data_IF_887448750097
#
_entry.id   IF_887448750097
#
_cell.length_a   1.000
_cell.length_b   1.000
_cell.length_c   1.000
_cell.angle_alpha   90.00
_cell.angle_beta   90.00
_cell.angle_gamma   90.00
#
_symmetry.space_group_name_H-M   'P 1'
#
loop_
_entity.id
_entity.type
_entity.pdbx_description
1 polymer ?
#
# COMPACT_ATOMS: atom_id res chain seq x y z
N UNK A 1 23.52 10.18 -10.32
CA UNK A 1 22.01 10.84 -10.20
C UNK A 1 21.63 10.52 -11.57
N UNK A 2 21.73 10.09 -12.17
CA UNK A 2 21.44 9.22 -13.37
C UNK A 2 20.31 7.81 -12.97
N UNK A 3 21.46 7.30 -12.64
CA UNK A 3 20.90 6.08 -12.21
C UNK A 3 19.58 6.00 -11.13
N UNK A 4 19.74 7.19 -10.28
CA UNK A 4 18.80 7.12 -9.77
C UNK A 4 17.67 7.48 -9.97
N UNK A 5 17.72 8.11 -11.44
CA UNK A 5 16.40 8.46 -11.97
C UNK A 5 15.48 7.29 -12.69
N UNK A 6 16.70 6.63 -13.63
CA UNK A 6 16.25 5.57 -13.90
C UNK A 6 15.50 4.49 -13.56
N UNK A 7 16.00 4.35 -12.07
CA UNK A 7 15.62 3.80 -10.92
C UNK A 7 14.45 3.90 -10.49
N UNK A 8 14.11 4.78 -10.42
CA UNK A 8 13.21 5.72 -9.94
C UNK A 8 11.91 5.92 -11.41
N UNK A 9 12.21 5.78 -12.45
CA UNK A 9 11.41 5.99 -13.68
C UNK A 9 10.84 4.61 -13.79
N UNK A 10 12.00 3.20 -13.20
CA UNK A 10 11.33 1.95 -13.51
C UNK A 10 10.71 1.49 -12.86
N UNK A 11 10.68 2.23 -10.85
CA UNK A 11 9.42 1.69 -10.27
C UNK A 11 8.57 2.22 -10.30
N UNK A 12 8.21 3.67 -10.64
CA UNK A 12 6.67 4.46 -11.18
C UNK A 12 6.53 4.07 -12.62
N UNK A 13 6.63 2.87 -13.26
CA UNK A 13 6.38 2.62 -14.37
C UNK A 13 6.37 0.91 -14.27
N UNK A 14 6.61 0.40 -13.61
CA UNK A 14 6.39 -0.60 -12.73
C UNK A 14 4.66 -1.04 -11.84
N UNK A 15 4.97 0.28 -11.28
CA UNK A 15 3.65 0.47 -10.30
C UNK A 15 2.26 0.50 -10.97
N UNK A 16 2.63 1.42 -11.97
CA UNK A 16 1.39 2.42 -13.12
C UNK A 16 0.61 0.95 -13.82
N UNK A 17 2.00 -0.14 -14.00
CA UNK A 17 1.55 -0.90 -15.19
C UNK A 17 0.83 -2.69 -14.39
N UNK A 18 1.12 -2.29 -12.79
CA UNK A 18 0.68 -2.96 -11.71
C UNK A 18 -0.78 -2.92 -11.74
N UNK A 19 -1.49 -1.64 -11.65
CA UNK A 19 -2.87 -0.86 -11.80
C UNK A 19 -3.64 -1.26 -12.98
N UNK A 20 -2.89 -1.71 -13.95
CA UNK A 20 -3.37 -2.37 -15.05
C UNK A 20 -4.46 -3.69 -15.00
N UNK A 21 -3.70 -4.39 -14.01
CA UNK A 21 -4.40 -5.87 -13.53
C UNK A 21 -5.40 -5.83 -12.61
N UNK A 22 -6.61 -6.63 -13.12
CA UNK A 22 -8.14 -6.56 -12.69
C UNK A 22 -8.39 -7.29 -10.98
N UNK A 23 -7.23 -7.96 -10.70
CA UNK A 23 -6.82 -8.55 -9.56
C UNK A 23 -6.43 -6.97 -8.54
N UNK A 24 -5.50 -6.44 -9.24
CA UNK A 24 -4.56 -5.73 -8.34
C UNK A 24 -5.52 -4.39 -8.13
N UNK A 25 -6.54 -3.94 -9.01
CA UNK A 25 -7.61 -2.65 -8.74
C UNK A 25 -8.42 -3.04 -7.59
N UNK A 26 -8.99 -4.49 -7.75
CA UNK A 26 -9.78 -5.09 -6.65
C UNK A 26 -9.17 -4.78 -5.59
N UNK A 27 -8.16 -5.24 -5.22
CA UNK A 27 -7.78 -5.44 -3.65
C UNK A 27 -7.25 -3.36 -3.02
N UNK A 28 -7.15 -2.41 -4.44
CA UNK A 28 -6.74 -1.21 -4.03
C UNK A 28 -8.04 -0.45 -3.95
N UNK A 29 -9.19 -0.62 -4.43
CA UNK A 29 -10.49 -0.47 -4.00
C UNK A 29 -10.90 -0.62 -2.78
N UNK A 30 -10.49 -2.42 -2.31
CA UNK A 30 -11.02 -2.62 -1.24
C UNK A 30 -10.51 -2.28 0.07
N UNK A 31 -8.91 -2.35 -0.20
CA UNK A 31 -8.28 -1.02 0.72
C UNK A 31 -8.83 0.18 1.00
N UNK A 32 -8.96 1.31 -0.10
CA UNK A 32 -9.40 2.98 -0.37
C UNK A 32 -10.77 2.69 0.19
N UNK A 33 -11.68 1.59 0.52
CA UNK A 33 -12.95 1.78 1.10
C UNK A 33 -12.44 1.68 2.48
N UNK A 34 -11.99 0.41 3.11
CA UNK A 34 -11.90 -0.01 4.52
C UNK A 34 -10.54 1.45 4.93
N UNK A 35 -9.73 2.06 4.07
CA UNK A 35 -8.92 3.60 4.88
C UNK A 35 -10.27 4.45 4.85
N UNK A 36 -11.10 4.40 4.10
CA UNK A 36 -12.24 5.65 3.76
C UNK A 36 -13.02 5.23 5.12
N UNK A 37 -13.36 4.26 5.45
CA UNK A 37 -14.41 3.96 6.82
C UNK A 37 -13.96 4.05 8.26
N UNK A 38 -12.62 3.64 7.78
CA UNK A 38 -11.34 4.01 8.99
C UNK A 38 -11.40 5.55 9.49
N UNK A 39 -11.31 6.34 8.36
CA UNK A 39 -11.19 7.53 8.51
C UNK A 39 -12.84 8.27 9.26
N UNK A 40 -13.52 8.13 8.53
CA UNK A 40 -14.57 8.70 9.18
C UNK A 40 -15.39 8.52 10.21
N UNK A 41 -14.77 6.73 10.74
CA UNK A 41 -15.39 6.52 12.19
C UNK A 41 -14.37 7.04 12.69
N UNK A 42 -12.74 7.20 12.84
CA UNK A 42 -12.47 8.05 13.71
C UNK A 42 -12.64 9.98 13.88
N UNK A 43 -12.92 10.04 12.78
CA UNK A 43 -13.26 11.78 12.79
C UNK A 43 -14.51 11.84 13.43
N UNK A 44 -15.84 11.14 13.12
CA UNK A 44 -16.70 10.88 14.19
C UNK A 44 -16.94 10.81 15.44
N UNK A 45 -16.10 9.68 16.37
CA UNK A 45 -15.79 9.24 17.22
C UNK A 45 -15.07 9.84 18.04
N UNK A 46 -13.73 9.80 17.99
CA UNK A 46 -12.95 10.68 18.29
C UNK A 46 -12.06 12.03 18.12
N UNK A 47 -12.71 12.15 16.81
CA UNK A 47 -13.24 14.23 16.73
C UNK A 47 -11.77 14.48 16.29
N UNK A 48 -10.97 13.53 16.00
CA UNK A 48 -9.56 13.94 15.09
C UNK A 48 -9.63 14.59 13.83
N UNK A 49 -8.71 15.72 13.51
CA UNK A 49 -8.72 15.97 11.97
C UNK A 49 -8.24 14.92 10.95
N UNK A 50 -9.47 15.15 9.86
CA UNK A 50 -9.21 14.39 9.02
C UNK A 50 -7.98 13.83 8.47
N UNK A 51 -7.12 14.42 8.45
CA UNK A 51 -5.38 14.27 7.92
C UNK A 51 -5.04 13.41 9.29
N UNK A 52 -5.59 13.35 10.43
CA UNK A 52 -5.06 12.96 11.69
C UNK A 52 -6.00 11.45 11.75
N UNK A 53 -7.10 11.27 11.07
CA UNK A 53 -8.17 10.36 11.22
C UNK A 53 -7.49 9.30 9.68
N UNK A 54 -7.14 9.79 9.06
CA UNK A 54 -6.80 9.10 7.81
C UNK A 54 -5.34 8.73 7.92
N UNK A 55 -4.51 9.18 8.72
CA UNK A 55 -2.69 8.92 8.82
C UNK A 55 -2.72 8.03 9.78
N UNK A 56 -4.06 7.94 11.38
CA UNK A 56 -3.94 6.75 12.16
C UNK A 56 -4.66 5.43 11.44
N UNK A 57 -5.95 5.71 10.05
CA UNK A 57 -6.61 4.42 9.67
C UNK A 57 -5.34 3.41 8.85
N UNK A 58 -4.44 4.23 8.25
CA UNK A 58 -3.26 4.15 7.22
C UNK A 58 -2.79 3.40 8.19
N UNK A 59 -1.64 3.98 9.13
CA UNK A 59 -0.46 3.61 9.84
C UNK A 59 -0.73 2.11 10.69
N UNK A 60 -2.17 2.02 11.06
CA UNK A 60 -2.66 1.41 12.27
C UNK A 60 -2.95 -0.35 11.31
N UNK A 61 -2.66 -0.07 10.05
CA UNK A 61 -3.08 -1.37 9.22
C UNK A 61 -1.71 -1.72 8.41
N UNK A 62 -0.36 -1.16 8.87
CA UNK A 62 0.95 -1.52 8.81
C UNK A 62 1.34 -1.83 10.40
N UNK A 63 2.20 -2.72 10.44
CA UNK A 63 2.81 -3.09 11.58
C UNK A 63 4.61 -2.52 11.48
N UNK A 64 4.18 -1.32 11.82
CA UNK A 64 5.31 -0.29 11.93
C UNK A 64 5.99 -0.14 13.06
N UNK A 65 5.78 -0.41 13.99
CA UNK A 65 5.69 0.01 15.81
C UNK A 65 6.09 1.31 15.58
N UNK A 66 5.47 2.41 14.97
CA UNK A 66 5.68 3.54 14.95
C UNK A 66 4.77 4.28 15.98
N UNK A 67 4.84 4.68 17.11
CA UNK A 67 4.18 5.57 17.76
C UNK A 67 3.52 7.34 17.41
N UNK A 68 2.47 7.01 16.92
CA UNK A 68 1.77 8.14 16.38
C UNK A 68 0.92 9.22 17.31
N UNK A 69 1.24 8.91 18.45
CA UNK A 69 0.23 9.93 19.41
C UNK A 69 -0.62 9.94 19.62
N UNK A 70 -1.37 9.12 18.33
CA UNK A 70 -2.96 8.89 18.39
C UNK A 70 -3.28 7.61 18.50
N UNK A 71 -4.60 7.35 19.50
CA UNK A 71 -5.09 6.12 20.04
C UNK A 71 -6.29 6.42 20.49
N UNK A 72 -6.75 4.87 19.94
CA UNK A 72 -8.49 5.07 20.55
C UNK A 72 -8.65 5.13 21.81
N UNK A 73 -9.17 5.86 22.24
CA UNK A 73 -9.56 6.79 23.74
C UNK A 73 -10.94 5.76 24.43
N UNK A 74 -12.11 5.78 23.46
CA UNK A 74 -13.39 5.32 23.66
C UNK A 74 -13.34 4.22 23.90
N UNK A 75 -14.02 3.21 24.23
CA UNK A 75 -14.43 1.74 24.20
C UNK A 75 -15.15 1.40 23.53
N UNK A 76 -15.68 1.91 22.46
CA UNK A 76 -16.33 2.11 21.42
C UNK A 76 -15.22 2.37 20.16
N UNK A 77 -14.51 3.10 20.19
CA UNK A 77 -13.32 2.86 19.18
C UNK A 77 -12.05 1.96 19.01
N UNK A 78 -12.05 1.24 20.34
CA UNK A 78 -10.91 0.20 20.76
C UNK A 78 -12.01 -1.12 19.80
N UNK A 79 -12.38 -1.83 20.61
CA UNK A 79 -13.53 -2.43 19.73
C UNK A 79 -13.78 -2.24 18.59
N UNK A 80 -13.93 -1.10 17.89
CA UNK A 80 -14.02 -0.87 16.42
C UNK A 80 -12.79 -1.21 15.83
N UNK A 81 -11.52 -0.36 16.27
CA UNK A 81 -10.50 -0.58 15.78
C UNK A 81 -9.78 -2.15 16.13
N UNK A 82 -10.14 -3.01 17.04
CA UNK A 82 -9.56 -4.33 16.99
C UNK A 82 -10.11 -5.29 15.75
N UNK A 83 -11.51 -5.05 15.29
CA UNK A 83 -11.97 -5.97 14.15
C UNK A 83 -11.54 -4.99 13.02
N UNK A 84 -11.04 -3.96 12.91
CA UNK A 84 -10.77 -3.03 11.64
C UNK A 84 -9.06 -3.74 11.32
N UNK A 85 -9.10 -3.82 12.18
CA UNK A 85 -7.24 -4.29 12.45
C UNK A 85 -7.37 -5.65 11.81
N UNK A 86 -8.11 -6.95 12.10
CA UNK A 86 -8.21 -7.53 11.48
C UNK A 86 -8.61 -8.36 10.22
N UNK A 87 -9.47 -7.13 9.85
CA UNK A 87 -9.71 -7.04 8.33
C UNK A 87 -8.71 -6.57 7.37
N UNK A 88 -8.65 -5.53 7.74
CA UNK A 88 -8.00 -3.98 7.34
C UNK A 88 -6.40 -4.65 6.63
N UNK A 89 -5.55 -5.28 7.65
CA UNK A 89 -4.11 -5.50 7.81
C UNK A 89 -3.80 -6.63 6.66
N UNK A 90 -5.08 -7.38 6.71
CA UNK A 90 -4.81 -8.91 5.95
C UNK A 90 -4.85 -8.33 4.19
N UNK A 91 -6.08 -7.32 4.18
CA UNK A 91 -5.60 -6.43 3.46
C UNK A 91 -4.73 -5.91 2.48
N UNK A 92 -4.11 -5.04 3.39
CA UNK A 92 -3.11 -4.34 3.39
C UNK A 92 -1.78 -5.07 2.93
N UNK A 93 -1.57 -6.18 3.84
CA UNK A 93 -0.50 -6.90 4.07
C UNK A 93 -0.29 -7.48 2.47
N UNK A 94 -1.64 -8.47 1.84
CA UNK A 94 -1.85 -8.59 0.82
C UNK A 94 -1.16 -7.89 -0.90
N UNK A 95 -2.02 -6.40 -1.02
CA UNK A 95 -1.73 -5.23 -1.45
C UNK A 95 -0.36 -4.86 -1.50
N UNK A 96 0.71 -5.07 -0.67
CA UNK A 96 2.24 -4.37 -0.25
C UNK A 96 2.80 -5.82 -0.76
N UNK A 97 2.62 -7.22 -0.62
CA UNK A 97 3.05 -8.29 -1.35
C UNK A 97 2.80 -8.46 -2.86
N UNK A 98 2.15 -8.25 -3.11
CA UNK A 98 1.38 -7.42 -4.42
C UNK A 98 2.54 -6.51 -4.97
N UNK A 99 2.10 -5.50 -4.79
CA UNK A 99 3.25 -4.56 -5.20
C UNK A 99 4.50 -4.42 -4.77
N UNK A 100 5.13 -5.18 -4.28
CA UNK A 100 6.41 -5.98 -3.89
C UNK A 100 6.69 -6.75 -5.11
N UNK A 101 6.11 -8.00 -5.31
CA UNK A 101 6.21 -8.88 -6.41
C UNK A 101 5.98 -8.03 -7.92
N UNK A 102 5.29 -7.30 -7.97
CA UNK A 102 5.46 -6.87 -9.39
C UNK A 102 6.42 -6.41 -9.69
N UNK A 103 7.19 -4.96 -8.88
CA UNK A 103 8.12 -4.82 -9.03
C UNK A 103 9.39 -5.75 -9.22
N UNK A 104 9.57 -6.69 -8.60
CA UNK A 104 10.61 -7.67 -8.94
C UNK A 104 10.52 -8.38 -10.10
N UNK A 105 9.03 -8.72 -10.58
CA UNK A 105 8.74 -9.66 -11.74
C UNK A 105 9.22 -8.67 -13.08
N UNK A 106 9.06 -7.47 -13.13
CA UNK A 106 9.61 -5.88 -13.58
C UNK A 106 10.91 -6.08 -13.77
N UNK A 107 11.60 -5.96 -12.70
CA UNK A 107 13.14 -6.43 -12.99
C UNK A 107 13.57 -7.49 -13.86
N UNK A 108 13.36 -8.75 -13.41
CA UNK A 108 13.23 -10.17 -14.30
C UNK A 108 13.19 -9.58 -15.33
N UNK A 109 12.02 -9.28 -16.05
CA UNK A 109 11.71 -9.03 -17.51
C UNK A 109 12.71 -8.28 -18.02
N UNK A 110 13.12 -7.40 -17.87
CA UNK A 110 14.02 -6.50 -18.21
C UNK A 110 15.28 -7.30 -18.56
N UNK A 111 16.02 -7.81 -17.60
CA UNK A 111 17.17 -8.65 -17.64
C UNK A 111 16.63 -9.61 -18.79
N UNK A 112 16.14 -10.02 -18.85
CA UNK A 112 15.93 -11.14 -19.97
C UNK A 112 15.81 -10.03 -21.58
N UNK A 113 15.40 -9.64 -21.76
CA UNK A 113 15.46 -8.73 -22.60
C UNK A 113 16.64 -7.66 -23.34
N UNK A 114 17.61 -7.53 -21.79
CA UNK A 114 18.83 -7.44 -21.90
C UNK A 114 19.98 -8.24 -22.35
N UNK A 115 19.61 -9.65 -21.78
CA UNK A 115 20.33 -10.60 -22.24
C UNK A 115 19.70 -11.16 -23.65
N UNK A 116 18.80 -11.16 -24.01
CA UNK A 116 18.58 -11.29 -25.53
C UNK A 116 19.18 -10.26 -26.69
N UNK A 117 18.66 -9.19 -26.84
CA UNK A 117 19.69 -7.88 -26.91
C UNK A 117 20.89 -8.33 -27.19
N UNK A 118 22.17 -8.83 -26.30
CA UNK A 118 23.20 -9.15 -26.37
C UNK A 118 23.03 -10.23 -27.28
N UNK A 119 22.49 -11.20 -27.18
CA UNK A 119 22.97 -12.41 -27.78
C UNK A 119 22.71 -12.01 -29.49
N UNK A 120 21.80 -11.08 -29.86
CA UNK A 120 21.47 -11.00 -31.16
C UNK A 120 22.81 -10.38 -31.92
N UNK A 121 23.16 -9.30 -31.26
CA UNK A 121 24.48 -8.28 -31.36
C UNK A 121 25.50 -9.29 -31.45
N UNK A 122 25.55 -10.38 -31.52
CA UNK A 122 26.86 -11.24 -31.62
C UNK A 122 27.18 -12.06 -32.76
#
# INVERSE_FOLDING_TARGET
MLSFILSAKRLLVGIWKSFKRPQFLSLFTTLFFIILSGTMFYRGTEGWHWLDAMYFSVVSLIPTGVETGLYPTSDFSKIFTMIYLIVGTGVMFITLLMLGRSIVDFTIEEEKKEQVIKHLKK
#
